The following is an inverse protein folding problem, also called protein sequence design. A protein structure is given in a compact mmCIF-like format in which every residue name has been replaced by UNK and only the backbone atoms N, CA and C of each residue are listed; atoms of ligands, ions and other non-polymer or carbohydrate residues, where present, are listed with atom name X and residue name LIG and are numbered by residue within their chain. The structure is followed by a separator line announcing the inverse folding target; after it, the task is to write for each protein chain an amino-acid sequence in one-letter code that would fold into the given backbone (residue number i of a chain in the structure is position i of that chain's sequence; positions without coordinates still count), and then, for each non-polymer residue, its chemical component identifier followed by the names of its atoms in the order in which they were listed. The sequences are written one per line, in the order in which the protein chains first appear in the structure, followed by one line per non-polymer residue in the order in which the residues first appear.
data_IF_424889384087
#
_entry.id   IF_424889384087
#
_cell.length_a   1.000
_cell.length_b   1.000
_cell.length_c   1.000
_cell.angle_alpha   90.00
_cell.angle_beta   90.00
_cell.angle_gamma   90.00
#
_symmetry.space_group_name_H-M   'P 1'
#
loop_
_entity.id
_entity.type
_entity.pdbx_description
1 polymer ?
#
# COMPACT_ATOMS: atom_id res chain seq x y z
N UNK A 1 3.12 -26.44 -7.97
CA UNK A 1 2.31 -25.97 -7.11
C UNK A 1 2.81 -24.72 -6.64
N UNK A 2 3.78 -24.51 -6.22
CA UNK A 2 4.65 -23.20 -5.38
C UNK A 2 4.65 -22.04 -6.53
N UNK A 3 5.14 -22.19 -7.73
CA UNK A 3 5.33 -21.58 -8.93
C UNK A 3 4.39 -20.96 -9.20
N UNK A 4 2.57 -21.48 -8.96
CA UNK A 4 1.52 -21.06 -8.92
C UNK A 4 0.79 -20.12 -8.06
N UNK A 5 1.53 -20.46 -7.16
CA UNK A 5 1.15 -19.78 -5.65
C UNK A 5 1.93 -18.34 -5.72
N UNK A 6 3.17 -18.66 -5.90
CA UNK A 6 4.38 -17.22 -6.16
C UNK A 6 3.66 -16.55 -7.21
N UNK A 7 2.99 -16.66 -8.35
CA UNK A 7 2.60 -16.27 -9.72
C UNK A 7 1.45 -15.55 -9.10
N UNK A 8 0.62 -15.96 -8.53
CA UNK A 8 -0.79 -15.29 -7.79
C UNK A 8 -0.56 -14.40 -6.75
N UNK A 9 0.62 -15.06 -5.38
CA UNK A 9 0.87 -13.90 -4.82
C UNK A 9 1.92 -12.57 -5.43
N UNK A 10 2.38 -12.24 -6.27
CA UNK A 10 2.75 -11.65 -7.16
C UNK A 10 1.83 -10.24 -8.33
N UNK A 11 0.83 -11.42 -8.97
CA UNK A 11 0.07 -10.76 -9.40
C UNK A 11 -0.88 -10.03 -8.31
N UNK A 12 -1.21 -10.27 -7.32
CA UNK A 12 -2.15 -9.99 -6.31
C UNK A 12 -1.37 -8.84 -5.52
N UNK A 13 0.37 -8.42 -5.80
CA UNK A 13 0.76 -7.56 -5.15
C UNK A 13 0.65 -6.35 -5.66
N UNK A 14 0.76 -6.84 -7.04
CA UNK A 14 1.17 -5.44 -8.30
C UNK A 14 -0.39 -5.03 -8.66
N UNK A 15 -1.42 -5.83 -8.52
CA UNK A 15 -2.77 -5.32 -8.92
C UNK A 15 -3.24 -4.96 -7.81
N UNK A 16 -3.06 -5.24 -6.36
CA UNK A 16 -3.91 -4.51 -5.11
C UNK A 16 -2.80 -3.20 -4.76
N UNK A 17 -1.78 -3.34 -4.79
CA UNK A 17 -1.24 -2.32 -4.35
C UNK A 17 -0.80 -1.09 -5.16
N UNK A 18 -0.86 -1.28 -6.22
CA UNK A 18 -0.23 -0.24 -7.42
C UNK A 18 -1.59 0.62 -7.36
N UNK A 19 -2.45 0.75 -7.82
CA UNK A 19 -3.54 1.56 -7.58
C UNK A 19 -3.46 2.48 -6.13
N UNK A 20 -4.06 1.64 -4.86
CA UNK A 20 -3.03 2.25 -3.62
C UNK A 20 -2.03 3.62 -3.92
N UNK A 21 -0.66 3.19 -4.50
CA UNK A 21 -0.24 4.04 -4.48
C UNK A 21 -0.01 5.13 -5.39
N UNK A 22 -0.62 4.54 -6.40
CA UNK A 22 -1.18 5.99 -7.19
C UNK A 22 -2.12 6.99 -6.82
N UNK A 23 -3.24 6.20 -6.64
CA UNK A 23 -4.25 7.21 -5.81
C UNK A 23 -3.97 7.83 -4.44
N UNK A 24 -3.16 7.14 -3.59
CA UNK A 24 -3.05 7.84 -2.44
C UNK A 24 -1.57 8.93 -2.61
N UNK A 25 -0.93 8.87 -4.10
CA UNK A 25 0.14 9.85 -3.91
C UNK A 25 -0.74 10.85 -4.90
N UNK A 26 -1.59 10.66 -5.33
CA UNK A 26 -2.56 12.07 -6.13
C UNK A 26 -3.27 12.74 -5.31
N UNK A 27 -3.65 12.15 -4.22
CA UNK A 27 -4.73 13.06 -3.54
C UNK A 27 -4.01 13.95 -2.54
N UNK A 28 -2.87 14.33 -1.88
CA UNK A 28 -2.35 16.02 -1.65
C UNK A 28 -2.35 16.66 -2.36
N UNK A 29 -1.71 16.62 -3.87
CA UNK A 29 -1.97 17.92 -4.40
C UNK A 29 -2.86 17.69 -4.94
N UNK A 30 -4.04 17.53 -4.83
CA UNK A 30 -5.45 18.15 -5.84
C UNK A 30 -6.35 18.43 -4.02
N UNK A 31 -5.97 17.84 -3.00
CA UNK A 31 -6.42 18.08 -2.08
C UNK A 31 -5.55 19.81 -1.28
N UNK A 32 -4.36 20.19 -1.62
CA UNK A 32 -4.08 21.52 -1.88
C UNK A 32 -4.85 22.43 -2.95
N UNK A 33 -5.14 22.13 -3.87
CA UNK A 33 -5.63 22.63 -5.09
C UNK A 33 -7.25 23.06 -4.84
N UNK A 34 -7.86 21.59 -3.98
CA UNK A 34 -9.33 22.44 -3.32
C UNK A 34 -9.52 23.29 -2.08
N UNK A 35 -8.38 23.13 -1.10
CA UNK A 35 -8.34 24.26 -0.49
C UNK A 35 -8.17 25.57 -1.01
N UNK A 36 -7.10 25.82 -2.21
CA UNK A 36 -7.15 26.83 -3.20
C UNK A 36 -8.48 27.52 -3.86
N UNK A 37 -8.87 26.99 -4.30
CA UNK A 37 -10.44 26.57 -4.74
C UNK A 37 -11.40 26.06 -4.61
N UNK A 38 -11.76 26.99 -3.64
CA UNK A 38 -13.32 26.21 -3.03
C UNK A 38 -14.46 26.54 -3.93
N UNK A 39 -15.07 25.29 -3.72
CA UNK A 39 -16.54 25.37 -4.78
C UNK A 39 -15.73 24.91 -6.03
N UNK A 40 -14.95 24.24 -6.18
CA UNK A 40 -14.82 22.90 -7.68
C UNK A 40 -15.19 21.36 -7.19
N UNK A 41 -16.36 21.37 -7.41
CA UNK A 41 -16.83 20.12 -7.35
C UNK A 41 -16.06 19.12 -7.85
N UNK A 42 -15.70 19.44 -9.19
CA UNK A 42 -15.00 18.13 -9.80
C UNK A 42 -13.56 17.79 -9.24
N UNK A 43 -13.12 18.82 -8.24
CA UNK A 43 -12.08 18.07 -7.60
C UNK A 43 -12.45 17.52 -5.91
N UNK A 44 -13.67 18.13 -5.89
CA UNK A 44 -13.77 17.23 -4.29
C UNK A 44 -14.00 15.87 -4.65
N UNK A 45 -15.34 15.77 -5.90
CA UNK A 45 -15.15 13.87 -6.46
C UNK A 45 -14.43 13.06 -6.76
N UNK A 46 -13.39 14.21 -7.59
CA UNK A 46 -12.10 13.37 -7.61
C UNK A 46 -11.16 12.85 -6.23
N UNK A 47 -11.28 13.62 -5.35
CA UNK A 47 -10.64 13.41 -4.15
C UNK A 47 -11.81 12.18 -3.46
N UNK A 48 -12.67 12.22 -3.36
CA UNK A 48 -14.07 11.22 -2.81
C UNK A 48 -13.25 9.98 -3.28
N UNK A 49 -13.17 9.53 -5.22
CA UNK A 49 -12.87 8.65 -5.71
C UNK A 49 -11.89 8.20 -5.54
N UNK A 50 -10.29 8.94 -5.34
CA UNK A 50 -9.24 8.49 -4.73
C UNK A 50 -8.99 7.81 -3.28
N UNK A 51 -10.41 8.20 -2.34
CA UNK A 51 -10.32 7.71 -0.93
C UNK A 51 -10.46 6.28 -1.22
N UNK A 52 -11.75 6.22 -2.28
CA UNK A 52 -12.68 5.12 -2.31
C UNK A 52 -11.76 4.10 -2.86
N UNK A 53 -10.51 4.19 -3.77
CA UNK A 53 -9.96 3.72 -4.39
C UNK A 53 -8.80 2.71 -3.50
N UNK A 54 -8.83 3.79 -2.75
CA UNK A 54 -7.59 3.68 -1.54
C UNK A 54 -8.26 2.58 -0.34
N UNK A 55 -9.55 2.86 -0.27
CA UNK A 55 -10.36 1.98 1.26
C UNK A 55 -9.93 0.61 0.58
N UNK A 56 -11.28 0.54 -0.85
CA UNK A 56 -11.43 -1.37 -1.45
C UNK A 56 -10.02 -1.31 -1.82
N UNK A 57 -9.16 -0.85 -2.31
CA UNK A 57 -7.90 -1.78 -2.00
C UNK A 57 -6.78 -2.07 -1.31
N UNK A 58 -7.02 -1.30 -0.31
CA UNK A 58 -6.51 -1.57 1.23
C UNK A 58 -7.07 -3.05 1.30
N UNK A 59 -8.14 -2.91 1.47
CA UNK A 59 -8.80 -4.74 1.74
C UNK A 59 -8.09 -5.59 0.82
N UNK A 60 -8.50 -5.67 -0.41
CA UNK A 60 -8.05 -6.12 -1.49
C UNK A 60 -6.61 -6.62 -1.04
N UNK A 61 -5.68 -5.66 -1.13
CA UNK A 61 -4.47 -6.01 -0.53
C UNK A 61 -3.97 -6.83 0.48
N UNK A 62 -5.41 -7.56 1.62
CA UNK A 62 -5.12 -8.78 2.48
C UNK A 62 -4.54 -10.03 1.42
N UNK A 63 -5.32 -9.84 0.31
CA UNK A 63 -4.54 -11.19 -0.52
C UNK A 63 -3.06 -11.62 -0.43
N UNK A 64 -2.71 -10.32 -0.42
CA UNK A 64 -1.43 -10.19 -0.53
C UNK A 64 -0.48 -11.14 0.95
N UNK A 65 -0.40 -11.11 1.91
CA UNK A 65 0.20 -11.32 2.63
C UNK A 65 -0.66 -13.25 3.01
N UNK A 66 -1.94 -13.27 2.42
CA UNK A 66 -2.85 -14.49 2.51
C UNK A 66 -1.81 -15.58 1.58
N UNK A 67 -1.68 -15.23 0.75
CA UNK A 67 -0.91 -15.91 -0.77
C UNK A 67 0.54 -16.03 -0.60
N UNK A 68 1.14 -15.01 -0.04
CA UNK A 68 2.35 -14.64 0.92
C UNK A 68 3.25 -15.78 1.70
N UNK A 69 1.91 -15.81 2.71
CA UNK A 69 1.86 -16.96 3.87
C UNK A 69 1.97 -18.30 3.31
N UNK A 70 1.17 -18.53 2.16
CA UNK A 70 0.71 -19.79 1.50
C UNK A 70 1.94 -20.32 1.01
N UNK A 71 2.65 -19.43 -0.02
CA UNK A 71 3.99 -19.32 -0.95
C UNK A 71 5.12 -20.28 0.35
N UNK A 72 5.24 -19.26 1.28
CA UNK A 72 6.14 -19.52 2.08
C UNK A 72 6.45 -20.82 3.45
N UNK A 73 5.09 -21.27 3.45
CA UNK A 73 5.09 -21.85 4.53
C UNK A 73 5.29 -23.50 2.93
N UNK A 74 4.93 -23.46 2.07
CA UNK A 74 5.07 -24.54 0.91
C UNK A 74 6.71 -24.43 0.29
N UNK A 75 7.63 -23.49 0.42
CA UNK A 75 8.92 -23.05 0.55
C UNK A 75 9.69 -23.33 1.99
N UNK A 76 8.95 -23.44 2.78
CA UNK A 76 9.84 -24.19 3.51
C UNK A 76 10.70 -22.91 4.25
N UNK A 77 10.20 -21.90 3.68
CA UNK A 77 11.19 -20.41 3.91
C UNK A 77 10.87 -19.50 5.49
N UNK A 78 9.64 -19.63 6.20
CA UNK A 78 8.77 -19.17 7.20
C UNK A 78 9.85 -18.54 8.23
N UNK A 79 11.02 -19.31 8.66
CA UNK A 79 12.02 -18.69 9.59
C UNK A 79 13.45 -18.03 9.11
N UNK A 80 12.98 -17.53 7.59
CA UNK A 80 14.10 -17.10 6.93
C UNK A 80 13.82 -15.75 7.47
N UNK A 81 15.09 -14.87 7.52
CA UNK A 81 15.36 -13.30 8.14
C UNK A 81 14.82 -12.63 7.22
N UNK A 82 14.63 -12.39 5.91
CA UNK A 82 14.31 -11.54 4.72
C UNK A 82 13.00 -11.94 5.06
N UNK A 83 11.97 -13.32 5.16
CA UNK A 83 10.75 -13.32 5.01
C UNK A 83 10.29 -12.43 6.05
N UNK A 84 10.90 -12.88 7.40
CA UNK A 84 10.53 -11.86 8.60
C UNK A 84 10.24 -10.57 8.69
N UNK A 85 11.45 -9.87 7.96
CA UNK A 85 11.88 -8.58 8.10
C UNK A 85 10.59 -8.35 7.07
N UNK A 86 10.07 -8.77 5.93
CA UNK A 86 9.41 -8.32 4.61
C UNK A 86 7.86 -8.38 5.54
N UNK A 87 7.88 -9.06 6.77
CA UNK A 87 6.46 -9.41 7.11
C UNK A 87 6.01 -8.25 7.77
N UNK A 88 7.21 -7.97 8.88
CA UNK A 88 7.52 -6.68 9.57
C UNK A 88 6.69 -5.35 8.91
N UNK A 89 8.00 -5.20 7.84
CA UNK A 89 8.23 -3.69 6.84
C UNK A 89 6.27 -3.87 6.17
N UNK A 90 5.86 -5.23 5.88
CA UNK A 90 4.32 -5.24 4.95
C UNK A 90 3.00 -4.56 5.89
N UNK A 91 3.79 -5.56 7.63
CA UNK A 91 3.06 -4.44 8.80
C UNK A 91 2.62 -3.20 8.85
N UNK A 92 4.17 -2.90 9.02
CA UNK A 92 3.96 -1.52 8.94
C UNK A 92 3.45 -0.43 7.90
N UNK A 93 3.46 -1.44 6.64
CA UNK A 93 3.00 -0.28 5.52
C UNK A 93 1.56 -0.35 5.88
N UNK A 94 1.01 -1.61 6.18
CA UNK A 94 -0.48 -1.90 6.22
C UNK A 94 -0.85 -1.02 7.43
N UNK A 95 -0.50 -0.33 8.45
CA UNK A 95 -0.60 0.25 9.58
C UNK A 95 -0.55 1.61 9.09
N UNK A 96 0.41 2.19 8.07
CA UNK A 96 0.32 3.67 7.95
C UNK A 96 -0.63 4.07 6.96
N UNK A 97 -0.99 3.00 6.11
CA UNK A 97 -2.20 2.71 5.52
C UNK A 97 -3.51 2.88 5.78
N UNK A 98 -3.77 1.72 6.92
CA UNK A 98 -4.83 1.95 7.18
C UNK A 98 -5.69 3.11 8.34
N UNK A 99 -4.18 3.40 9.62
CA UNK A 99 -4.38 4.40 10.97
C UNK A 99 -4.05 5.47 10.73
N UNK A 100 -3.08 5.53 8.90
CA UNK A 100 -2.54 7.01 9.32
C UNK A 100 -2.95 7.71 7.57
N UNK A 101 -3.57 7.42 6.97
CA UNK A 101 -3.32 7.76 5.66
C UNK A 101 -4.62 7.52 5.19
N UNK A 102 -5.88 6.34 5.65
CA UNK A 102 -7.19 6.35 5.21
C UNK A 102 -8.01 7.27 5.90
N UNK A 103 -7.77 7.37 7.68
CA UNK A 103 -8.65 8.55 8.37
C UNK A 103 -8.22 10.34 8.02
N UNK A 104 -7.44 10.32 7.45
CA UNK A 104 -6.43 12.06 7.07
C UNK A 104 -7.20 12.22 5.43
N UNK A 105 -7.46 11.00 4.60
CA UNK A 105 -7.74 11.14 3.79
C UNK A 105 -9.57 11.26 3.87
N UNK A 106 -10.14 10.45 4.68
CA UNK A 106 -11.35 10.20 5.11
C UNK A 106 -11.77 11.70 6.05
N UNK A 107 -11.01 12.64 6.49
CA UNK A 107 -11.09 13.37 7.46
C UNK A 107 -11.50 14.61 6.22
N UNK A 108 -10.16 14.78 5.47
CA UNK A 108 -10.38 15.63 4.61
C UNK A 108 -11.51 15.46 3.61
N UNK A 109 -12.21 14.69 2.83
CA UNK A 109 -13.19 14.52 2.08
C UNK A 109 -14.67 14.74 2.62
N UNK A 110 -14.94 14.66 4.44
CA UNK A 110 -15.49 14.58 4.96
C UNK A 110 -15.85 16.65 5.46
N UNK A 111 -14.52 16.94 5.00
CA UNK A 111 -14.59 18.35 5.38
C UNK A 111 -13.83 19.05 6.50
N UNK A 112 -12.98 18.11 7.18
CA UNK A 112 -12.85 17.94 8.65
C UNK A 112 -11.56 18.33 8.24
N UNK A 113 -10.85 19.73 8.33
CA UNK A 113 -9.92 20.19 7.97
C UNK A 113 -8.82 19.72 8.20
N UNK A 114 -7.48 18.98 6.98
CA UNK A 114 -7.16 17.84 6.95
C UNK A 114 -4.99 18.87 6.41
N UNK A 115 -4.17 18.72 7.43
CA UNK A 115 -2.89 19.01 6.68
C UNK A 115 -2.34 18.36 5.64
N UNK A 116 -2.49 18.41 4.47
CA UNK A 116 -2.18 17.63 2.93
C UNK A 116 -0.83 18.05 3.49
N UNK A 117 0.11 18.37 3.60
CA UNK A 117 1.83 18.02 3.99
C UNK A 117 2.12 16.33 4.57
N UNK A 118 1.42 16.19 6.06
CA UNK A 118 1.37 15.13 6.70
C UNK A 118 1.10 14.44 5.71
N UNK A 119 -0.37 14.31 5.10
CA UNK A 119 -0.67 13.12 4.45
C UNK A 119 0.30 12.66 3.26
N UNK A 120 0.67 13.78 2.47
CA UNK A 120 1.88 13.72 1.63
C UNK A 120 3.02 12.49 2.17
N UNK A 121 3.51 13.14 3.66
CA UNK A 121 4.19 12.47 4.24
C UNK A 121 4.28 11.29 4.74
N UNK A 122 3.17 10.85 5.29
CA UNK A 122 2.48 9.11 5.21
C UNK A 122 2.01 8.38 4.14
N UNK A 123 1.57 9.12 2.88
CA UNK A 123 1.75 8.37 1.66
C UNK A 123 3.32 7.98 1.28
N UNK A 124 4.20 8.97 1.08
CA UNK A 124 5.33 9.11 0.79
C UNK A 124 6.00 7.50 1.64
N UNK A 125 5.88 7.59 3.13
CA UNK A 125 6.47 6.30 3.99
C UNK A 125 5.88 5.09 3.61
N UNK A 126 5.10 5.19 3.19
CA UNK A 126 3.60 3.68 3.36
C UNK A 126 4.25 3.45 1.86
N UNK A 127 4.64 4.09 0.44
CA UNK A 127 5.43 4.18 -0.89
C UNK A 127 6.81 2.95 -0.83
N UNK A 128 7.35 4.15 0.14
CA UNK A 128 9.05 3.52 0.66
C UNK A 128 8.97 1.98 1.28
N UNK A 129 7.92 1.66 2.35
CA UNK A 129 7.92 0.47 2.83
C UNK A 129 7.54 -0.54 1.94
N UNK A 130 6.57 0.21 0.74
CA UNK A 130 6.10 -1.41 -0.02
C UNK A 130 7.19 -1.04 -0.91
N UNK A 131 8.30 -0.37 -1.59
CA UNK A 131 9.29 -0.44 -2.45
C UNK A 131 10.36 -1.20 -2.02
N UNK A 132 10.82 -1.06 -0.16
CA UNK A 132 11.75 -2.12 0.37
C UNK A 132 10.78 -3.06 0.51
N UNK A 133 9.85 -3.86 0.67
CA UNK A 133 9.57 -5.14 0.93
C UNK A 133 9.86 -5.57 -0.51
N UNK A 134 9.30 -5.00 -1.83
CA UNK A 134 9.41 -5.38 -3.09
C UNK A 134 11.26 -5.48 -3.55
N UNK A 135 11.70 -5.11 -3.29
CA UNK A 135 13.42 -5.01 -3.05
C UNK A 135 14.02 -6.05 -2.62
N UNK A 136 13.42 -6.56 -0.93
CA UNK A 136 13.71 -7.68 -0.71
C UNK A 136 13.09 -8.51 -1.17
N UNK A 137 11.76 -8.76 -1.77
CA UNK A 137 11.50 -10.20 -2.00
C UNK A 137 11.81 -10.70 -3.56
N UNK A 138 12.52 -9.34 -4.02
CA UNK A 138 13.27 -10.06 -4.96
C UNK A 138 14.90 -10.57 -4.74
N UNK A 139 15.59 -9.79 -4.29
CA UNK A 139 16.98 -9.84 -3.81
C UNK A 139 17.17 -11.41 -3.01
N UNK A 140 15.99 -11.46 -1.83
CA UNK A 140 16.31 -12.73 -1.06
C UNK A 140 17.54 -12.64 -0.77
N UNK A 141 18.35 -12.08 0.31
CA UNK A 141 19.17 -12.12 0.93
C UNK A 141 19.43 -13.23 1.86
N UNK A 142 20.20 -14.13 1.31
CA UNK A 142 20.51 -15.69 1.73
C UNK A 142 19.53 -16.86 1.78
N UNK A 143 18.73 -16.54 0.35
CA UNK A 143 18.28 -17.89 -0.11
C UNK A 143 19.20 -18.68 -0.74
N UNK A 144 18.95 -20.21 -0.73
CA UNK A 144 19.49 -21.17 -1.38
C UNK A 144 18.73 -21.70 -2.71
N UNK A 145 17.48 -21.07 -2.50
CA UNK A 145 16.89 -21.13 -4.17
C UNK A 145 17.40 -20.23 -4.70
N UNK A 146 18.61 -20.46 -5.80
CA UNK A 146 19.47 -20.01 -6.45
C UNK A 146 18.64 -19.03 -7.77
N UNK A 147 18.92 -17.45 -8.03
CA UNK A 147 19.40 -17.25 -9.18
C UNK A 147 19.97 -17.84 -10.06
#
# INVERSE_FOLDING_TARGET
MTKFLLAVHVLAAIVAVGPVTVAASMFPPLARRALAAPGDDGTAGTLSLLHRICRVYALVGVVVPVFGFATASRMGVLGSGWLITSIVLTLLAAVVLGALVLPAQGAFVAGEGTNSARLAMFTGVFNLLWAAVTVLMIVRPGSTTGA
#
